data_IF_902233972401
#
_entry.id   IF_902233972401
#
_cell.length_a   1.000
_cell.length_b   1.000
_cell.length_c   1.000
_cell.angle_alpha   90.00
_cell.angle_beta   90.00
_cell.angle_gamma   90.00
#
_symmetry.space_group_name_H-M   'P 1'
#
loop_
_entity.id
_entity.type
_entity.pdbx_description
1 polymer ?
#
# COMPACT_ATOMS: atom_id res chain seq x y z
N UNK A 1 55.45 27.75 19.70
CA UNK A 1 54.53 26.67 18.87
C UNK A 1 53.41 26.32 20.10
N UNK A 2 53.75 26.22 21.21
CA UNK A 2 52.55 26.11 22.41
C UNK A 2 51.22 26.27 22.48
N UNK A 3 51.03 27.88 21.92
CA UNK A 3 50.53 28.72 21.95
C UNK A 3 49.33 28.51 20.61
N UNK A 4 49.92 28.10 19.54
CA UNK A 4 49.25 28.28 18.50
C UNK A 4 48.76 26.85 18.08
N UNK A 5 49.18 25.78 18.65
CA UNK A 5 48.42 24.37 18.91
C UNK A 5 47.18 24.81 19.91
N UNK A 6 47.44 25.40 20.66
CA UNK A 6 46.22 25.17 21.45
C UNK A 6 44.92 25.88 20.93
N UNK A 7 45.72 26.95 20.39
CA UNK A 7 43.86 27.82 19.29
C UNK A 7 43.59 26.55 17.71
N UNK A 8 44.35 26.15 17.61
CA UNK A 8 43.78 24.74 16.47
C UNK A 8 43.34 24.05 17.02
N UNK A 9 43.57 23.38 18.20
CA UNK A 9 42.60 22.48 19.12
C UNK A 9 41.41 22.96 19.46
N UNK A 10 41.37 24.14 19.75
CA UNK A 10 39.91 24.67 20.21
C UNK A 10 39.13 25.16 19.33
N UNK A 11 39.46 25.85 18.01
CA UNK A 11 38.85 25.63 16.78
C UNK A 11 38.09 24.75 16.06
N UNK A 12 39.18 23.93 15.81
CA UNK A 12 38.99 22.30 15.18
C UNK A 12 37.83 22.07 16.63
N UNK A 13 37.63 21.81 17.71
CA UNK A 13 36.74 21.33 18.71
C UNK A 13 35.42 22.21 18.65
N UNK A 14 35.62 23.47 18.44
CA UNK A 14 34.46 24.35 18.11
C UNK A 14 33.71 24.35 16.48
N UNK A 15 33.91 23.74 15.73
CA UNK A 15 33.67 23.81 14.85
C UNK A 15 32.74 22.47 14.46
N UNK A 16 33.76 21.22 15.67
CA UNK A 16 32.85 19.92 15.23
C UNK A 16 31.28 20.01 16.01
N UNK A 17 31.37 20.66 17.27
CA UNK A 17 30.61 20.98 18.06
C UNK A 17 29.42 21.69 17.25
N UNK A 18 29.60 22.58 16.52
CA UNK A 18 28.42 23.53 15.39
C UNK A 18 27.83 22.07 14.08
N UNK A 19 28.57 21.54 13.71
CA UNK A 19 28.48 20.50 13.14
C UNK A 19 27.58 19.64 13.68
N UNK A 20 28.03 18.84 14.89
CA UNK A 20 26.89 18.27 15.14
C UNK A 20 25.87 18.63 15.83
N UNK A 21 25.86 19.48 16.09
CA UNK A 21 23.90 20.52 16.37
C UNK A 21 23.37 20.27 14.83
N UNK A 22 24.16 20.78 14.09
CA UNK A 22 23.09 21.11 12.56
C UNK A 22 22.83 19.26 12.22
N UNK A 23 23.84 18.72 12.11
CA UNK A 23 23.69 17.21 12.00
C UNK A 23 22.45 16.42 12.94
N UNK A 24 22.54 16.68 14.09
CA UNK A 24 20.89 16.50 14.85
C UNK A 24 19.93 17.09 14.61
N UNK A 25 19.82 18.04 14.70
CA UNK A 25 19.03 19.02 14.22
C UNK A 25 18.21 18.75 12.44
N UNK A 26 19.12 18.17 11.50
CA UNK A 26 18.78 17.59 10.57
C UNK A 26 17.84 15.62 11.03
N UNK A 27 18.49 15.36 11.62
CA UNK A 27 18.16 14.09 12.30
C UNK A 27 16.74 14.15 12.37
N UNK A 28 16.91 14.93 13.32
CA UNK A 28 15.50 15.12 13.83
C UNK A 28 14.34 15.60 12.79
N UNK A 29 14.87 16.15 11.89
CA UNK A 29 13.65 16.15 10.54
C UNK A 29 13.48 15.12 9.66
N UNK A 30 14.71 14.71 9.54
CA UNK A 30 14.39 13.20 8.57
C UNK A 30 13.53 12.52 9.55
N UNK A 31 13.77 11.94 10.71
CA UNK A 31 12.65 11.12 11.46
C UNK A 31 11.29 11.38 11.86
N UNK A 32 11.08 12.74 11.80
CA UNK A 32 9.31 13.26 11.85
C UNK A 32 9.23 13.36 10.44
N UNK A 33 9.88 13.30 9.10
CA UNK A 33 9.38 13.11 7.68
C UNK A 33 9.19 11.96 7.46
N UNK A 34 10.11 10.77 7.60
CA UNK A 34 9.62 9.54 7.83
C UNK A 34 8.77 8.56 8.47
N UNK A 35 8.28 9.14 9.62
CA UNK A 35 7.41 9.29 10.24
C UNK A 35 5.93 8.99 9.32
N UNK A 36 6.43 10.62 9.79
CA UNK A 36 4.74 10.88 8.45
C UNK A 36 4.81 9.82 7.06
N UNK A 37 5.50 9.64 6.69
CA UNK A 37 5.40 9.08 5.21
C UNK A 37 4.87 7.81 5.83
N UNK A 38 5.80 7.39 6.85
CA UNK A 38 5.14 5.81 6.94
C UNK A 38 3.19 5.58 7.38
N UNK A 39 3.29 6.76 8.03
CA UNK A 39 1.67 6.98 8.80
C UNK A 39 1.38 7.01 7.48
N UNK A 40 1.53 7.51 6.38
CA UNK A 40 1.07 7.57 5.25
C UNK A 40 0.94 7.03 3.78
N UNK A 41 1.83 5.72 4.32
CA UNK A 41 1.95 4.60 3.66
C UNK A 41 1.05 3.34 3.92
N UNK A 42 1.32 3.38 5.66
CA UNK A 42 0.20 2.40 6.25
C UNK A 42 -1.94 2.82 6.25
N UNK A 43 -1.64 4.41 6.10
CA UNK A 43 -2.97 4.61 5.63
C UNK A 43 -3.50 4.34 4.04
N UNK A 44 -2.58 4.58 3.17
CA UNK A 44 -2.94 4.28 1.87
C UNK A 44 -2.90 2.57 1.77
N UNK A 45 -2.24 1.88 2.44
CA UNK A 45 -2.23 0.32 2.35
C UNK A 45 -3.72 0.05 3.01
N UNK A 46 -3.73 0.59 4.11
CA UNK A 46 -5.26 0.16 4.78
C UNK A 46 -6.69 0.83 3.72
N UNK A 47 -6.41 1.59 2.86
CA UNK A 47 -7.51 2.02 2.40
C UNK A 47 -7.81 1.14 0.95
N UNK A 48 -6.63 0.79 0.57
CA UNK A 48 -6.49 -0.06 -0.80
C UNK A 48 -6.90 -1.37 -0.49
N UNK A 49 -6.99 -2.00 1.05
CA UNK A 49 -7.43 -3.20 1.33
C UNK A 49 -8.52 -2.69 1.45
N UNK A 50 -9.58 -2.05 1.82
CA UNK A 50 -10.66 -2.03 2.06
C UNK A 50 -11.67 -1.73 0.75
N UNK A 51 -10.58 -1.10 0.16
CA UNK A 51 -11.30 -0.97 -1.39
C UNK A 51 -11.17 -2.48 -2.22
N UNK A 52 -10.15 -2.97 -2.05
CA UNK A 52 -9.90 -4.41 -2.69
C UNK A 52 -11.12 -5.38 -2.33
N UNK A 53 -10.96 -5.53 -0.64
CA UNK A 53 -12.40 -5.85 -0.25
C UNK A 53 -13.62 -5.86 -0.88
N UNK A 54 -13.90 -4.52 -0.56
CA UNK A 54 -15.18 -4.45 -1.17
C UNK A 54 -15.27 -4.66 -2.44
N UNK A 55 -14.68 -4.84 -3.43
CA UNK A 55 -14.53 -4.96 -4.93
C UNK A 55 -14.86 -6.37 -5.38
N UNK A 56 -13.93 -6.95 -4.85
CA UNK A 56 -14.56 -8.62 -4.10
C UNK A 56 -15.57 -9.08 -3.84
N UNK A 57 -16.07 -8.70 -2.85
CA UNK A 57 -17.27 -8.57 -2.33
C UNK A 57 -18.50 -8.18 -3.59
N UNK A 58 -18.38 -6.99 -4.08
CA UNK A 58 -19.50 -7.02 -5.00
C UNK A 58 -19.32 -7.48 -6.44
N UNK A 59 -18.22 -8.04 -6.87
CA UNK A 59 -18.00 -9.19 -7.76
C UNK A 59 -18.70 -10.31 -7.26
N UNK A 60 -18.67 -10.35 -6.18
CA UNK A 60 -19.39 -11.40 -5.76
C UNK A 60 -20.70 -11.57 -6.22
N UNK A 61 -21.33 -10.58 -5.44
CA UNK A 61 -22.87 -10.59 -5.32
C UNK A 61 -23.09 -10.43 -7.07
N UNK A 62 -22.01 -9.26 -8.07
CA UNK A 62 -22.60 -9.81 -9.13
C UNK A 62 -22.89 -10.89 -9.67
N UNK A 63 -21.83 -11.34 -9.30
CA UNK A 63 -21.60 -12.99 -10.63
C UNK A 63 -22.87 -13.80 -9.57
N UNK A 64 -22.90 -14.05 -8.16
CA UNK A 64 -24.03 -14.68 -7.76
C UNK A 64 -25.48 -14.56 -8.16
N UNK A 65 -25.66 -12.87 -8.28
CA UNK A 65 -26.81 -12.40 -8.99
C UNK A 65 -27.10 -12.43 -10.69
N UNK A 66 -25.97 -12.38 -11.26
CA UNK A 66 -26.12 -13.11 -12.71
C UNK A 66 -26.28 -14.32 -12.97
N UNK A 67 -25.68 -14.96 -11.81
CA UNK A 67 -26.14 -17.04 -12.42
C UNK A 67 -27.36 -16.90 -11.79
N UNK A 68 -28.09 -16.20 -10.99
CA UNK A 68 -29.29 -16.75 -10.22
C UNK A 68 -30.08 -16.09 -11.72
N UNK A 69 -30.27 -14.82 -12.02
CA UNK A 69 -31.04 -14.32 -13.33
C UNK A 69 -31.00 -15.54 -14.50
N UNK A 70 -29.28 -15.88 -14.58
CA UNK A 70 -29.61 -17.03 -16.23
C UNK A 70 -29.99 -18.29 -15.66
N UNK A 71 -30.90 -18.38 -14.32
CA UNK A 71 -31.80 -20.00 -14.07
C UNK A 71 -32.91 -19.27 -14.21
N UNK A 72 -33.40 -17.98 -14.86
CA UNK A 72 -34.44 -17.25 -15.00
C UNK A 72 -35.10 -18.25 -16.28
N UNK A 73 -36.17 -18.69 -16.08
CA UNK A 73 -36.90 -19.53 -17.69
C UNK A 73 -37.29 -18.00 -18.75
N UNK A 74 -37.37 -17.02 -17.96
CA UNK A 74 -38.33 -16.16 -18.64
C UNK A 74 -37.30 -15.05 -19.19
N UNK A 75 -35.80 -14.95 -18.73
CA UNK A 75 -34.82 -14.18 -19.08
C UNK A 75 -34.79 -14.04 -20.25
N UNK A 76 -34.87 -13.15 -21.02
CA UNK A 76 -34.15 -12.93 -22.63
C UNK A 76 -32.80 -12.64 -22.00
N UNK A 77 -31.76 -13.28 -22.33
CA UNK A 77 -30.74 -12.13 -22.10
C UNK A 77 -30.31 -12.10 -23.39
N UNK A 78 -30.14 -10.92 -24.20
CA UNK A 78 -29.76 -9.87 -26.03
C UNK A 78 -28.32 -10.18 -26.06
N UNK A 79 -27.70 -11.09 -25.40
CA UNK A 79 -25.99 -11.54 -25.43
C UNK A 79 -26.02 -12.87 -24.79
N UNK A 80 -24.46 -13.37 -24.73
CA UNK A 80 -24.34 -14.85 -24.16
C UNK A 80 -23.56 -14.05 -22.90
N UNK A 81 -24.79 -14.51 -22.41
CA UNK A 81 -24.75 -13.91 -20.26
C UNK A 81 -24.08 -15.28 -19.79
N UNK A 82 -23.70 -15.99 -20.56
CA UNK A 82 -22.70 -17.41 -19.84
C UNK A 82 -21.08 -16.90 -20.38
N UNK A 83 -20.71 -16.58 -21.77
CA UNK A 83 -19.32 -16.16 -21.93
C UNK A 83 -19.57 -14.84 -20.91
N UNK A 84 -20.26 -14.05 -20.24
CA UNK A 84 -20.40 -12.55 -19.99
C UNK A 84 -19.75 -13.26 -18.50
N UNK A 85 -20.54 -14.45 -17.45
CA UNK A 85 -20.47 -14.69 -16.87
C UNK A 85 -19.14 -15.48 -16.46
N UNK A 86 -18.24 -16.56 -17.69
CA UNK A 86 -17.68 -16.98 -17.43
C UNK A 86 -16.27 -16.04 -17.73
N UNK A 87 -16.02 -15.17 -18.33
CA UNK A 87 -15.31 -13.66 -18.59
C UNK A 87 -15.01 -13.18 -17.16
N UNK A 88 -16.05 -13.22 -16.15
CA UNK A 88 -16.08 -12.39 -15.18
C UNK A 88 -15.35 -13.61 -14.12
N UNK A 89 -15.95 -14.55 -13.73
CA UNK A 89 -14.84 -15.88 -12.70
C UNK A 89 -13.89 -15.51 -12.98
N UNK A 90 -13.30 -15.71 -14.15
CA UNK A 90 -12.09 -15.82 -15.07
C UNK A 90 -11.09 -14.49 -14.45
N UNK A 91 -11.50 -13.56 -14.64
CA UNK A 91 -11.25 -12.28 -14.03
C UNK A 91 -10.74 -12.40 -12.68
N UNK A 92 -11.65 -12.63 -11.82
CA UNK A 92 -11.89 -12.77 -10.44
C UNK A 92 -10.47 -13.64 -9.77
N UNK A 93 -10.36 -14.87 -10.67
CA UNK A 93 -9.71 -15.66 -10.51
C UNK A 93 -8.16 -15.50 -10.25
N UNK A 94 -7.85 -15.10 -11.56
CA UNK A 94 -6.31 -14.03 -12.14
C UNK A 94 -6.48 -13.39 -11.31
N UNK A 95 -7.45 -12.08 -10.59
CA UNK A 95 -6.66 -11.05 -9.77
C UNK A 95 -6.74 -11.77 -8.03
N UNK A 96 -6.98 -13.21 -7.77
CA UNK A 96 -7.06 -13.61 -6.21
C UNK A 96 -5.73 -13.91 -6.84
N UNK A 97 -4.89 -15.05 -7.77
CA UNK A 97 -3.77 -15.32 -8.52
C UNK A 97 -2.67 -14.40 -8.51
N UNK A 98 -2.77 -12.97 -8.97
CA UNK A 98 -2.15 -12.08 -9.02
C UNK A 98 -2.00 -11.04 -7.22
N UNK A 99 -2.68 -11.48 -7.06
CA UNK A 99 -2.97 -10.80 -5.35
C UNK A 99 -1.80 -11.71 -4.54
N UNK A 100 -2.21 -13.29 -4.77
CA UNK A 100 -1.11 -13.95 -4.10
C UNK A 100 0.32 -13.90 -4.16
N UNK A 101 0.30 -13.80 -6.00
CA UNK A 101 1.64 -13.78 -6.54
C UNK A 101 2.07 -12.83 -6.20
N UNK A 102 1.89 -11.54 -5.76
CA UNK A 102 2.25 -10.20 -5.12
C UNK A 102 2.66 -10.50 -3.59
N UNK A 103 2.49 -11.00 -3.22
CA UNK A 103 2.21 -11.73 -1.81
C UNK A 103 1.51 -10.86 -1.08
N UNK A 104 0.35 -10.43 -1.57
CA UNK A 104 -0.78 -9.77 -0.67
C UNK A 104 -1.74 -10.34 -0.32
N UNK A 105 -1.58 -11.34 -0.72
CA UNK A 105 -2.46 -12.64 -0.27
C UNK A 105 -3.32 -12.80 1.35
N UNK A 106 -2.50 -12.23 2.47
CA UNK A 106 -2.73 -11.83 3.62
C UNK A 106 -3.76 -10.93 4.01
N UNK A 107 -3.43 -9.64 3.07
CA UNK A 107 -4.49 -8.46 3.29
C UNK A 107 -5.62 -8.80 2.64
N UNK A 108 -6.10 -10.05 2.37
CA UNK A 108 -7.55 -10.84 1.75
C UNK A 108 -8.20 -11.52 2.97
N UNK A 109 -7.11 -12.28 3.59
CA UNK A 109 -7.79 -13.18 4.80
C UNK A 109 -7.08 -12.93 5.67
N UNK A 110 -8.12 -12.49 6.75
CA UNK A 110 -7.72 -12.30 8.10
C UNK A 110 -9.29 -12.13 8.80
N UNK A 111 -9.37 -13.95 9.24
CA UNK A 111 -10.09 -14.48 10.04
C UNK A 111 -9.76 -14.55 11.42
#
# INVERSE_FOLDING_TARGET
MDEILKIIVIESGFSAVIIGLVVGLMQKRFEKMEKKREEKEQRQEALQRIILESLNGAMDLSISTATAISRIPSAHCNGDMHAALEAAQKTKETQRRALTAAGISHLMHDD
#
